data_IF_004446326064
#
_entry.id   IF_004446326064
#
_cell.length_a   1.000
_cell.length_b   1.000
_cell.length_c   1.000
_cell.angle_alpha   90.00
_cell.angle_beta   90.00
_cell.angle_gamma   90.00
#
_symmetry.space_group_name_H-M   'P 1'
#
loop_
_entity.id
_entity.type
_entity.pdbx_description
1 polymer ?
#
# COMPACT_ATOMS: atom_id res chain seq x y z
N UNK A 1 16.52 14.81 -13.39
CA UNK A 1 15.46 13.73 -13.09
C UNK A 1 15.21 12.37 -13.04
N UNK A 2 16.44 11.71 -14.18
CA UNK A 2 17.12 10.25 -14.39
C UNK A 2 17.13 9.69 -12.89
N UNK A 3 18.19 10.55 -12.07
CA UNK A 3 18.16 9.59 -10.76
C UNK A 3 16.98 9.74 -9.82
N UNK A 4 15.96 10.59 -9.94
CA UNK A 4 14.74 10.08 -8.83
C UNK A 4 13.84 9.05 -9.43
N UNK A 5 14.06 8.90 -11.03
CA UNK A 5 13.09 7.60 -11.66
C UNK A 5 13.80 6.49 -11.10
N UNK A 6 15.12 6.43 -11.04
CA UNK A 6 16.23 5.25 -10.65
C UNK A 6 15.48 5.08 -9.08
N UNK A 7 15.93 6.03 -8.36
CA UNK A 7 15.40 5.86 -6.44
C UNK A 7 13.75 5.72 -6.61
N UNK A 8 12.67 6.17 -7.51
CA UNK A 8 11.28 5.13 -7.46
C UNK A 8 11.22 3.88 -8.40
N UNK A 9 12.13 3.40 -9.65
CA UNK A 9 12.28 1.51 -9.35
C UNK A 9 13.03 1.04 -8.40
N UNK A 10 14.12 1.75 -7.76
CA UNK A 10 14.45 1.07 -6.26
C UNK A 10 13.76 0.91 -5.52
N UNK A 11 13.07 1.88 -4.92
CA UNK A 11 11.51 1.15 -3.96
C UNK A 11 10.66 0.42 -3.75
N UNK A 12 10.44 -0.41 -5.46
CA UNK A 12 9.83 -1.46 -5.34
C UNK A 12 10.32 -2.57 -4.44
N UNK A 13 11.74 -2.81 -4.51
CA UNK A 13 12.06 -3.99 -4.16
C UNK A 13 12.77 -3.05 -2.59
N UNK A 14 13.10 -1.73 -2.45
CA UNK A 14 13.78 -1.33 -1.26
C UNK A 14 12.30 -1.54 0.04
N UNK A 15 11.18 -1.32 -0.08
CA UNK A 15 10.10 -0.96 0.56
C UNK A 15 9.52 -2.36 1.42
N UNK A 16 9.56 -3.45 0.40
CA UNK A 16 9.35 -5.07 0.78
C UNK A 16 10.65 -5.31 1.47
N UNK A 17 11.76 -5.06 1.39
CA UNK A 17 13.22 -5.38 2.04
C UNK A 17 12.43 -4.85 3.31
N UNK A 18 12.84 -3.12 3.64
CA UNK A 18 12.81 -2.64 4.59
C UNK A 18 11.52 -2.66 5.54
N UNK A 19 10.63 -3.46 5.08
CA UNK A 19 9.06 -3.61 5.59
C UNK A 19 9.36 -5.06 6.56
N UNK A 20 10.40 -6.00 5.73
CA UNK A 20 10.61 -7.44 6.38
C UNK A 20 11.74 -7.55 7.63
N UNK A 21 12.27 -6.44 7.57
CA UNK A 21 14.09 -6.02 8.17
C UNK A 21 12.89 -5.49 9.16
N UNK A 22 12.07 -4.70 9.78
CA UNK A 22 11.49 -4.27 10.63
C UNK A 22 10.59 -4.92 11.03
N UNK A 23 10.60 -5.59 10.40
CA UNK A 23 9.05 -6.51 11.33
C UNK A 23 9.65 -7.77 12.10
N UNK A 24 10.96 -8.46 11.49
CA UNK A 24 12.29 -8.66 12.02
C UNK A 24 12.51 -8.41 13.08
N UNK A 25 13.15 -7.07 12.80
CA UNK A 25 14.11 -6.32 13.95
C UNK A 25 12.69 -6.32 15.45
N UNK A 26 11.91 -5.45 15.42
CA UNK A 26 10.75 -5.04 16.20
C UNK A 26 9.76 -6.44 17.05
N UNK A 27 10.43 -7.56 16.29
CA UNK A 27 9.30 -8.63 16.51
C UNK A 27 8.06 -8.54 16.60
N UNK A 28 7.69 -7.75 15.51
CA UNK A 28 6.34 -6.88 15.30
C UNK A 28 5.22 -8.29 15.07
N UNK A 29 5.76 -9.45 14.63
CA UNK A 29 4.48 -10.48 14.57
C UNK A 29 3.85 -11.08 15.60
N UNK A 30 4.44 -10.87 16.49
CA UNK A 30 4.02 -10.99 18.03
C UNK A 30 2.10 -10.15 18.20
N UNK A 31 2.42 -9.10 17.71
CA UNK A 31 1.69 -7.89 17.77
C UNK A 31 -0.02 -8.86 16.50
N UNK A 32 0.39 -9.71 15.86
CA UNK A 32 -0.02 -9.79 14.36
C UNK A 32 0.15 -8.91 13.47
N UNK A 33 1.10 -8.08 12.95
CA UNK A 33 1.24 -7.08 12.03
C UNK A 33 2.26 -8.31 11.25
N UNK A 34 2.28 -8.17 10.07
CA UNK A 34 3.08 -9.11 9.09
C UNK A 34 4.13 -7.56 8.22
N UNK A 35 4.44 -8.05 7.18
CA UNK A 35 5.40 -7.46 6.33
C UNK A 35 4.52 -6.78 5.72
N UNK A 36 3.16 -7.27 4.93
CA UNK A 36 2.69 -6.44 4.00
C UNK A 36 1.31 -5.46 4.67
N UNK A 37 1.83 -5.72 6.24
CA UNK A 37 1.00 -4.47 7.16
C UNK A 37 1.68 -2.97 6.55
N UNK A 38 2.79 -3.41 7.06
CA UNK A 38 4.24 -1.93 6.89
C UNK A 38 4.66 -1.69 5.59
N UNK A 39 4.48 -2.61 4.58
CA UNK A 39 4.56 -2.23 3.43
C UNK A 39 3.57 -1.64 2.41
N UNK A 40 2.78 -1.59 3.37
CA UNK A 40 1.48 -0.78 2.95
C UNK A 40 1.00 0.68 2.88
N UNK A 41 1.92 0.98 4.47
CA UNK A 41 2.08 2.60 5.09
C UNK A 41 2.97 2.63 3.85
N UNK A 42 4.00 1.80 4.20
CA UNK A 42 5.23 2.82 3.50
C UNK A 42 5.04 3.22 2.22
N UNK A 43 4.30 1.98 1.07
CA UNK A 43 4.12 1.97 -0.18
C UNK A 43 2.60 3.76 -0.17
N UNK A 44 1.67 3.57 0.91
CA UNK A 44 0.96 4.58 0.61
C UNK A 44 1.73 5.98 1.06
N UNK A 45 2.44 6.16 1.93
CA UNK A 45 3.51 7.63 1.67
C UNK A 45 4.60 7.24 0.55
N UNK A 46 5.21 6.65 0.09
CA UNK A 46 5.74 7.03 -1.11
C UNK A 46 4.81 7.42 -2.16
N UNK A 47 3.60 6.83 -2.55
CA UNK A 47 3.02 7.22 -3.65
C UNK A 47 2.35 9.07 -3.59
N UNK A 48 3.06 9.14 -1.87
CA UNK A 48 2.25 10.85 -1.73
C UNK A 48 3.60 11.62 -2.26
N UNK A 49 4.82 10.64 -1.84
CA UNK A 49 6.04 12.08 -1.74
C UNK A 49 6.22 11.98 -3.15
N UNK A 50 6.13 10.58 -4.46
CA UNK A 50 6.92 10.58 -5.42
C UNK A 50 5.71 11.67 -6.65
N UNK A 51 4.73 11.00 -6.49
CA UNK A 51 3.17 11.49 -7.04
C UNK A 51 3.68 13.09 -7.03
N UNK A 52 4.08 14.23 -5.82
CA UNK A 52 3.83 15.15 -5.64
C UNK A 52 5.02 15.99 -6.46
N UNK A 53 6.26 14.90 -6.44
CA UNK A 53 7.28 15.31 -7.40
C UNK A 53 7.23 15.57 -8.90
N UNK A 54 6.50 14.52 -9.67
CA UNK A 54 6.31 14.00 -10.65
C UNK A 54 5.05 14.73 -11.19
N UNK A 55 3.96 15.13 -11.05
CA UNK A 55 3.00 14.97 -11.25
C UNK A 55 2.49 16.61 -10.89
N UNK A 56 1.83 17.75 -11.28
CA UNK A 56 1.43 18.89 -11.20
C UNK A 56 0.00 18.58 -9.62
N UNK A 57 -0.60 17.34 -10.73
CA UNK A 57 -1.84 17.17 -9.22
C UNK A 57 -1.64 16.02 -8.60
N UNK A 58 -1.39 15.62 -7.72
CA UNK A 58 -1.25 14.82 -6.46
C UNK A 58 -1.87 13.63 -7.05
N UNK A 59 -1.53 12.36 -6.92
CA UNK A 59 -2.40 11.15 -7.34
C UNK A 59 -2.95 10.89 -5.92
N UNK A 60 -2.41 11.32 -4.70
CA UNK A 60 -3.28 10.90 -3.52
C UNK A 60 -4.51 10.65 -3.74
N UNK A 61 -5.32 11.36 -3.80
CA UNK A 61 -6.80 11.65 -3.59
C UNK A 61 -7.24 10.36 -4.19
N UNK A 62 -6.68 10.53 -5.49
CA UNK A 62 -7.33 9.15 -6.66
C UNK A 62 -7.25 7.77 -5.45
N UNK A 63 -5.97 7.55 -5.17
CA UNK A 63 -5.83 6.63 -4.26
C UNK A 63 -6.21 6.37 -3.27
N UNK A 64 -6.80 7.30 -2.25
CA UNK A 64 -7.80 7.00 -1.48
C UNK A 64 -9.22 6.83 -2.09
N UNK A 65 -9.64 7.32 -3.10
CA UNK A 65 -10.89 6.73 -3.20
C UNK A 65 -10.73 5.08 -3.35
N UNK A 66 -9.71 4.65 -4.55
CA UNK A 66 -9.65 3.16 -4.34
C UNK A 66 -9.51 2.79 -3.17
N UNK A 67 -8.95 3.13 -2.14
CA UNK A 67 -8.77 2.49 -1.02
C UNK A 67 -10.14 2.66 0.26
N UNK A 68 -11.55 3.67 -0.05
CA UNK A 68 -12.29 3.57 0.55
C UNK A 68 -13.61 2.63 -0.44
N UNK A 69 -13.03 2.51 -1.39
CA UNK A 69 -13.70 1.73 -2.51
C UNK A 69 -13.83 0.38 -2.24
N UNK A 70 -12.21 0.08 -1.73
CA UNK A 70 -12.14 -1.48 -1.43
C UNK A 70 -12.48 -1.74 0.45
N UNK A 71 -12.16 -0.78 1.09
CA UNK A 71 -12.83 -1.13 2.58
C UNK A 71 -14.78 -0.99 1.84
N UNK A 72 -15.45 -0.48 1.39
CA UNK A 72 -16.78 -0.68 1.33
C UNK A 72 -16.82 -2.20 0.48
N UNK A 73 -16.12 -2.27 -0.01
CA UNK A 73 -16.42 -3.83 -0.83
C UNK A 73 -15.79 -5.20 0.28
N UNK A 74 -14.53 -4.89 0.98
CA UNK A 74 -14.66 -5.81 2.05
C UNK A 74 -15.62 -5.71 2.99
N UNK A 75 -16.24 -4.23 3.78
CA UNK A 75 -17.46 -4.73 4.41
C UNK A 75 -18.66 -5.48 3.89
N UNK A 76 -18.67 -4.87 2.89
CA UNK A 76 -20.02 -5.73 2.32
C UNK A 76 -19.77 -7.24 2.21
N UNK A 77 -18.38 -7.71 2.16
CA UNK A 77 -18.08 -8.95 1.54
C UNK A 77 -18.52 -9.71 3.03
N UNK A 78 -17.84 -9.34 4.19
CA UNK A 78 -18.10 -9.87 5.58
C UNK A 78 -19.27 -9.60 5.82
N UNK A 79 -20.25 -8.56 5.59
CA UNK A 79 -21.98 -8.90 6.19
C UNK A 79 -22.48 -9.92 5.33
N UNK A 80 -22.77 -9.77 3.96
CA UNK A 80 -23.11 -10.87 2.91
C UNK A 80 -23.16 -12.30 3.83
N UNK A 81 -21.41 -12.40 3.23
CA UNK A 81 -21.19 -13.76 3.35
C UNK A 81 -20.92 -14.42 4.87
N UNK A 82 -20.38 -13.41 5.53
CA UNK A 82 -19.66 -14.16 7.06
C UNK A 82 -21.23 -14.05 8.30
N UNK A 83 -22.36 -12.81 8.00
CA UNK A 83 -23.23 -12.83 8.67
C UNK A 83 -22.53 -12.09 10.23
N UNK A 84 -21.18 -11.88 10.43
CA UNK A 84 -20.46 -11.21 11.80
C UNK A 84 -19.15 -11.08 11.19
N UNK A 85 -19.66 -9.52 11.63
CA UNK A 85 -18.33 -8.07 11.42
C UNK A 85 -18.06 -8.30 12.56
N UNK A 86 -16.57 -8.26 12.62
CA UNK A 86 -15.88 -8.18 13.09
C UNK A 86 -14.31 -7.40 13.17
N UNK A 87 -13.99 -6.24 13.29
CA UNK A 87 -12.92 -5.54 13.40
C UNK A 87 -11.61 -6.25 13.11
N UNK A 88 -10.88 -7.11 13.87
CA UNK A 88 -9.82 -7.53 13.68
C UNK A 88 -9.97 -8.18 12.06
N UNK A 89 -10.97 -8.86 11.93
CA UNK A 89 -11.09 -9.71 10.55
C UNK A 89 -11.02 -8.29 9.44
N UNK A 90 -11.86 -7.42 9.58
CA UNK A 90 -11.57 -5.92 9.28
C UNK A 90 -10.25 -6.24 8.42
N UNK A 91 -9.65 -5.40 9.41
CA UNK A 91 -8.39 -4.94 9.55
C UNK A 91 -7.60 -5.60 8.75
N UNK A 92 -7.44 -7.44 9.50
CA UNK A 92 -6.36 -7.99 8.56
C UNK A 92 -6.93 -8.56 7.00
N UNK A 93 -7.91 -8.29 6.58
CA UNK A 93 -8.43 -8.31 5.44
C UNK A 93 -7.72 -6.92 4.53
N UNK A 94 -8.29 -6.19 4.89
CA UNK A 94 -8.24 -4.39 4.53
C UNK A 94 -6.61 -4.15 4.16
N UNK A 95 -5.24 -4.63 5.27
CA UNK A 95 -4.12 -4.62 5.30
C UNK A 95 -3.88 -5.67 4.38
N UNK A 96 -4.47 -6.55 3.75
CA UNK A 96 -3.60 -7.64 3.33
C UNK A 96 -4.07 -7.32 1.85
N UNK A 97 -5.37 -7.19 1.79
CA UNK A 97 -5.67 -6.99 -0.10
C UNK A 97 -5.10 -5.51 -0.34
N UNK A 98 -5.71 -4.46 0.41
CA UNK A 98 -4.58 -3.29 0.61
C UNK A 98 -3.38 -3.31 0.01
N UNK A 99 -2.26 -4.08 0.33
CA UNK A 99 -0.78 -4.14 0.63
C UNK A 99 -1.09 -4.51 -1.21
N UNK A 100 -1.40 -5.58 -1.57
CA UNK A 100 -1.29 -5.73 -3.03
C UNK A 100 -2.33 -4.96 -4.15
N UNK A 101 -3.10 -4.06 -3.42
CA UNK A 101 -3.73 -3.05 -4.02
C UNK A 101 -2.75 -2.09 -4.31
N UNK A 102 -1.98 -1.40 -3.70
CA UNK A 102 -1.01 -0.08 -3.06
C UNK A 102 0.77 -0.87 -3.67
N UNK A 103 0.61 -2.06 -3.88
CA UNK A 103 1.94 -3.04 -4.51
C UNK A 103 1.81 -2.48 -6.18
N UNK A 104 1.08 -3.18 -6.92
CA UNK A 104 0.52 -2.30 -8.61
C UNK A 104 0.14 -1.56 -8.15
N UNK A 105 -0.64 -0.31 -7.81
CA UNK A 105 -0.25 0.62 -7.80
C UNK A 105 0.80 1.71 -7.99
N UNK A 106 1.80 1.36 -7.12
CA UNK A 106 3.05 1.68 -6.89
C UNK A 106 3.74 1.63 -8.58
N UNK A 107 4.00 0.24 -8.71
CA UNK A 107 3.61 -0.05 -10.05
C UNK A 107 3.35 0.31 -11.40
N UNK A 108 2.38 0.44 -11.05
CA UNK A 108 1.69 1.67 -12.23
C UNK A 108 2.48 3.37 -12.11
N UNK A 109 2.24 3.57 -11.19
CA UNK A 109 3.25 4.89 -10.92
C UNK A 109 4.52 5.22 -11.54
N UNK A 110 5.12 4.17 -11.31
CA UNK A 110 6.54 3.97 -11.82
C UNK A 110 6.43 3.86 -13.22
N UNK A 111 5.66 3.27 -13.84
CA UNK A 111 5.80 2.84 -15.36
C UNK A 111 5.06 4.05 -15.59
N UNK A 112 4.27 5.00 -15.66
CA UNK A 112 3.43 6.10 -15.66
C UNK A 112 5.14 7.36 -15.60
N UNK A 113 5.89 7.19 -14.73
CA UNK A 113 7.17 8.15 -14.15
C UNK A 113 7.87 7.75 -15.60
N UNK A 114 8.15 6.56 -16.05
CA UNK A 114 9.42 6.39 -16.82
C UNK A 114 8.87 6.21 -18.77
N UNK A 115 7.44 6.53 -18.80
CA UNK A 115 6.82 6.72 -20.01
C UNK A 115 6.83 8.77 -20.17
N UNK A 116 6.50 8.93 -18.95
CA UNK A 116 6.64 10.99 -19.48
C UNK A 116 8.59 11.30 -19.41
#
# INVERSE_FOLDING_TARGET
>A
MITYKLIALLFIVLTPLVSQILVTFFKLSRYGLKFPDLAFLLFALEIAIVSGKFFNNNFLPYYLIILSLLAIIITLTLVIRSQRFTYSRFIKLFWRIGFLMTFFGYLILVIVIFTK
#
